data_IF_442084297661
#
_entry.id   IF_442084297661
#
_cell.length_a   1.000
_cell.length_b   1.000
_cell.length_c   1.000
_cell.angle_alpha   90.00
_cell.angle_beta   90.00
_cell.angle_gamma   90.00
#
_symmetry.space_group_name_H-M   'P 1'
#
loop_
_entity.id
_entity.type
_entity.pdbx_description
1 polymer ?
#
# COMPACT_ATOMS: atom_id res chain seq x y z
N UNK A 1 58.65 12.87 26.40
CA UNK A 1 56.82 13.04 25.95
C UNK A 1 56.36 14.49 25.89
N UNK A 2 55.46 14.42 24.55
CA UNK A 2 54.43 15.46 24.40
C UNK A 2 53.39 14.78 24.46
N UNK A 3 52.85 15.94 25.69
CA UNK A 3 51.44 16.04 25.65
C UNK A 3 50.46 16.53 24.85
N UNK A 4 49.52 15.54 24.25
CA UNK A 4 48.50 15.93 23.54
C UNK A 4 47.54 16.68 24.25
N UNK A 5 47.50 17.98 24.21
CA UNK A 5 46.37 18.78 24.76
C UNK A 5 45.23 18.84 23.63
N UNK A 6 44.10 17.96 24.24
CA UNK A 6 42.87 17.97 23.81
C UNK A 6 42.32 18.61 23.61
N UNK A 7 41.71 19.00 22.18
CA UNK A 7 40.97 20.45 22.13
C UNK A 7 39.47 20.03 22.34
N UNK A 8 39.17 21.03 23.55
CA UNK A 8 38.02 21.12 23.86
C UNK A 8 37.16 21.56 23.23
N UNK A 9 35.92 20.81 23.48
CA UNK A 9 34.88 22.04 22.10
C UNK A 9 34.35 22.99 22.46
N UNK A 10 34.18 23.72 22.02
CA UNK A 10 33.92 24.93 22.42
C UNK A 10 32.47 25.21 22.29
N UNK A 11 31.93 25.19 23.81
CA UNK A 11 30.18 25.22 23.98
C UNK A 11 30.03 26.38 23.15
N UNK A 12 28.60 25.78 22.47
CA UNK A 12 27.63 26.59 21.20
C UNK A 12 26.70 27.82 22.43
N UNK A 13 27.49 28.70 22.29
CA UNK A 13 27.46 29.87 23.35
C UNK A 13 25.22 30.05 22.96
N UNK A 14 24.32 30.57 23.85
CA UNK A 14 23.02 30.84 23.31
C UNK A 14 22.42 31.63 21.81
N UNK A 15 23.78 32.86 22.12
CA UNK A 15 23.76 33.93 21.21
C UNK A 15 24.44 33.08 19.49
N UNK A 16 25.22 32.08 19.81
CA UNK A 16 25.61 31.55 18.63
C UNK A 16 24.47 30.33 18.05
N UNK A 17 23.21 29.92 18.82
CA UNK A 17 22.07 29.01 18.44
C UNK A 17 21.63 30.14 18.27
N UNK A 18 20.86 31.60 18.54
CA UNK A 18 20.12 32.39 18.22
C UNK A 18 20.68 32.82 16.53
N UNK A 19 21.70 32.81 16.52
CA UNK A 19 22.03 33.19 14.59
C UNK A 19 22.11 32.26 14.46
N UNK A 20 22.19 30.98 14.52
CA UNK A 20 21.65 29.77 13.45
C UNK A 20 20.21 29.78 13.28
N UNK A 21 19.58 29.67 14.47
CA UNK A 21 17.99 30.30 14.01
C UNK A 21 17.81 30.93 12.97
N UNK A 22 18.44 32.07 13.28
CA UNK A 22 18.02 33.56 12.25
C UNK A 22 18.52 32.80 10.59
N UNK A 23 19.88 32.49 10.81
CA UNK A 23 20.18 31.80 9.92
C UNK A 23 19.43 30.64 8.60
N UNK A 24 18.89 30.05 9.89
CA UNK A 24 17.98 28.79 9.42
C UNK A 24 16.83 29.68 8.60
N UNK A 25 16.12 30.57 9.27
CA UNK A 25 14.38 30.98 8.94
C UNK A 25 15.37 31.63 7.70
N UNK A 26 16.11 32.14 7.33
CA UNK A 26 16.18 32.86 6.31
C UNK A 26 16.67 31.84 5.21
N UNK A 27 17.06 31.10 5.13
CA UNK A 27 17.51 30.11 3.92
C UNK A 27 15.77 29.21 4.05
N UNK A 28 15.32 29.18 4.78
CA UNK A 28 14.00 28.98 4.52
C UNK A 28 12.74 29.42 3.74
N UNK A 29 12.98 30.96 4.35
CA UNK A 29 12.14 31.82 3.21
C UNK A 29 13.10 31.98 2.11
N UNK A 30 14.31 31.49 1.44
CA UNK A 30 14.83 32.15 0.57
C UNK A 30 14.39 31.00 -0.31
N UNK A 31 14.19 29.67 0.31
CA UNK A 31 14.40 28.16 -0.33
C UNK A 31 12.60 28.42 -0.35
N UNK A 32 11.89 28.99 0.03
CA UNK A 32 10.28 29.22 -0.23
C UNK A 32 10.04 29.94 -0.92
N UNK A 33 10.85 30.72 -1.49
CA UNK A 33 10.20 32.11 -2.48
C UNK A 33 11.03 31.85 -3.70
N UNK A 34 12.33 30.98 -3.36
CA UNK A 34 12.83 30.48 -4.82
C UNK A 34 11.70 29.46 -5.85
N UNK A 35 10.72 29.28 -4.79
CA UNK A 35 9.53 28.28 -5.52
C UNK A 35 8.48 29.46 -5.89
N UNK A 36 8.53 30.46 -6.13
CA UNK A 36 7.33 31.25 -6.58
C UNK A 36 6.10 30.85 -7.12
N UNK A 37 5.96 30.04 -8.66
CA UNK A 37 5.48 29.34 -8.42
C UNK A 37 4.47 28.11 -7.92
N UNK A 38 4.87 27.83 -6.71
CA UNK A 38 4.28 26.49 -6.22
C UNK A 38 4.19 27.05 -4.84
N UNK A 39 2.84 27.25 -4.63
CA UNK A 39 2.57 27.40 -3.35
C UNK A 39 2.88 26.53 -2.34
N UNK A 40 2.91 26.53 -1.34
CA UNK A 40 3.58 25.37 -0.14
C UNK A 40 1.97 24.77 -0.05
N UNK A 41 0.75 25.30 0.14
CA UNK A 41 -0.06 25.06 0.73
C UNK A 41 -0.77 23.76 -0.76
N UNK A 42 -0.23 23.70 -1.57
CA UNK A 42 -0.76 23.54 -2.88
C UNK A 42 0.34 21.73 -2.94
N UNK A 43 1.04 22.01 -2.43
CA UNK A 43 2.25 21.06 -2.62
C UNK A 43 1.36 19.67 -1.79
N UNK A 44 1.35 19.84 -0.48
CA UNK A 44 0.41 18.16 0.01
C UNK A 44 -0.35 18.08 -0.99
N UNK A 45 -1.71 18.76 -1.41
CA UNK A 45 -2.49 18.03 -3.01
C UNK A 45 -2.09 17.82 -4.00
N UNK A 46 -0.59 18.24 -4.33
CA UNK A 46 -0.40 17.83 -5.58
C UNK A 46 0.54 16.63 -5.39
N UNK A 47 1.04 16.14 -4.46
CA UNK A 47 1.93 15.50 -3.86
C UNK A 47 0.68 14.15 -3.55
N UNK A 48 -0.21 13.84 -2.97
CA UNK A 48 -1.53 13.63 -2.95
C UNK A 48 -2.25 12.93 -4.25
N UNK A 49 -2.49 13.89 -4.89
CA UNK A 49 -3.32 13.74 -6.26
C UNK A 49 -2.25 13.05 -7.44
N UNK A 50 -0.84 13.20 -7.47
CA UNK A 50 0.08 12.32 -8.08
C UNK A 50 0.22 10.74 -7.38
N UNK A 51 0.26 10.57 -6.00
CA UNK A 51 0.11 9.31 -5.57
C UNK A 51 -1.20 8.25 -6.35
N UNK A 52 -2.34 9.76 -6.01
CA UNK A 52 -3.49 8.83 -6.54
C UNK A 52 -3.59 8.51 -7.79
N UNK A 53 -3.17 9.27 -9.16
CA UNK A 53 -2.63 9.74 -10.40
C UNK A 53 -2.12 7.84 -10.88
N UNK A 54 -1.20 7.41 -10.09
CA UNK A 54 0.08 6.35 -10.66
C UNK A 54 -0.86 5.29 -10.33
N UNK A 55 -1.89 5.30 -10.44
CA UNK A 55 -2.79 4.06 -10.11
C UNK A 55 -4.07 3.84 -10.63
N UNK A 56 -4.78 4.84 -11.43
CA UNK A 56 -5.94 4.90 -12.08
C UNK A 56 -6.23 5.65 -13.03
N UNK A 57 -5.89 4.89 -14.56
CA UNK A 57 -6.75 5.07 -15.54
C UNK A 57 -8.47 5.01 -14.88
N UNK A 58 -8.92 6.38 -14.33
CA UNK A 58 -10.51 5.65 -14.13
C UNK A 58 -10.51 7.50 -13.62
N UNK A 59 -11.35 7.93 -14.22
CA UNK A 59 -12.15 9.17 -14.61
C UNK A 59 -13.23 8.93 -13.75
N UNK A 60 -13.70 9.12 -12.55
CA UNK A 60 -14.87 8.84 -11.24
C UNK A 60 -14.78 9.98 -10.97
N UNK A 61 -16.54 10.01 -11.03
CA UNK A 61 -17.07 11.18 -10.06
C UNK A 61 -16.37 12.19 -8.83
N UNK A 62 -16.66 13.22 -9.76
CA UNK A 62 -15.65 14.27 -8.26
C UNK A 62 -16.74 14.18 -6.92
N UNK A 63 -16.10 13.67 -6.34
CA UNK A 63 -15.96 14.12 -4.54
C UNK A 63 -16.36 12.50 -3.51
N UNK A 64 -16.60 11.49 -4.21
CA UNK A 64 -16.16 10.25 -3.11
C UNK A 64 -14.82 9.88 -2.71
N UNK A 65 -14.75 10.28 -1.46
CA UNK A 65 -13.45 9.83 -0.76
C UNK A 65 -13.82 8.69 0.20
N UNK A 66 -13.55 7.34 0.23
CA UNK A 66 -13.78 6.32 0.76
C UNK A 66 -13.39 6.60 2.29
N UNK A 67 -13.87 6.57 3.11
CA UNK A 67 -13.26 6.66 4.22
C UNK A 67 -12.18 5.57 5.16
N UNK A 68 -12.00 4.36 4.01
CA UNK A 68 -11.45 3.35 3.98
C UNK A 68 -11.05 3.07 2.66
N UNK A 69 -9.69 3.56 2.06
CA UNK A 69 -9.09 3.25 0.57
C UNK A 69 -8.83 2.52 0.74
N UNK A 70 -8.39 1.10 2.14
CA UNK A 70 -7.78 -0.19 1.16
C UNK A 70 -8.80 -1.67 1.25
N UNK A 71 -9.75 -0.76 1.70
CA UNK A 71 -10.80 -2.09 1.73
C UNK A 71 -11.84 -1.28 0.30
N UNK A 72 -11.99 -0.29 -0.34
CA UNK A 72 -12.47 0.24 -1.41
C UNK A 72 -11.52 -0.39 -2.74
N UNK A 73 -10.27 -0.26 -2.61
CA UNK A 73 -9.77 -1.18 -3.22
C UNK A 73 -10.24 -2.39 -3.28
N UNK A 74 -10.04 -3.24 -2.30
CA UNK A 74 -9.80 -4.60 -2.53
C UNK A 74 -11.80 -4.91 -2.79
N UNK A 75 -12.32 -4.05 -2.39
CA UNK A 75 -13.65 -4.32 -3.14
C UNK A 75 -13.94 -4.30 -4.65
N UNK A 76 -13.16 -3.26 -5.46
CA UNK A 76 -12.93 -3.35 -6.42
C UNK A 76 -12.04 -4.42 -6.87
N UNK A 77 -11.12 -4.74 -6.86
CA UNK A 77 -10.39 -6.22 -6.85
C UNK A 77 -10.51 -7.33 -7.03
N UNK A 78 -11.55 -7.80 -5.69
CA UNK A 78 -11.61 -8.72 -5.54
C UNK A 78 -12.17 -9.58 -6.21
N UNK A 79 -13.87 -8.79 -6.67
CA UNK A 79 -14.26 -9.87 -7.52
C UNK A 79 -13.81 -9.77 -8.66
N UNK A 80 -12.54 -9.39 -9.61
CA UNK A 80 -12.03 -9.48 -11.06
C UNK A 80 -11.40 -10.44 -10.64
N UNK A 81 -10.44 -10.56 -9.70
CA UNK A 81 -9.77 -11.54 -9.16
C UNK A 81 -9.94 -12.46 -9.08
N UNK A 82 -10.99 -12.99 -8.22
CA UNK A 82 -11.50 -14.12 -8.24
C UNK A 82 -12.47 -14.87 -9.34
N UNK A 83 -12.37 -13.87 -10.32
CA UNK A 83 -13.14 -14.53 -11.47
C UNK A 83 -12.08 -15.03 -12.32
N UNK A 84 -10.66 -14.76 -12.19
CA UNK A 84 -9.45 -15.20 -13.30
C UNK A 84 -9.56 -17.21 -12.64
N UNK A 85 -10.02 -17.44 -13.98
CA UNK A 85 -10.34 -19.20 -13.76
C UNK A 85 -8.92 -20.06 -13.75
N UNK A 86 -7.64 -19.33 -14.06
CA UNK A 86 -6.34 -19.84 -13.86
C UNK A 86 -6.13 -19.76 -12.84
N UNK A 87 -6.37 -18.84 -11.83
CA UNK A 87 -6.39 -18.66 -10.29
C UNK A 87 -7.21 -18.72 -9.48
N UNK A 88 -8.15 -19.46 -9.46
CA UNK A 88 -9.22 -19.33 -8.95
C UNK A 88 -10.07 -20.32 -9.60
N UNK A 89 -9.54 -21.29 -9.98
CA UNK A 89 -10.62 -22.77 -11.18
C UNK A 89 -11.80 -23.40 -10.22
N UNK A 90 -11.62 -23.32 -8.55
CA UNK A 90 -12.17 -24.11 -7.75
C UNK A 90 -12.79 -23.34 -6.67
N UNK A 91 -14.26 -23.68 -6.47
CA UNK A 91 -14.62 -22.35 -5.15
C UNK A 91 -14.11 -22.62 -3.56
N UNK A 92 -13.23 -24.00 -3.67
CA UNK A 92 -12.63 -24.37 -2.30
C UNK A 92 -11.35 -23.39 -2.55
N UNK A 93 -10.76 -22.90 -3.91
CA UNK A 93 -9.50 -22.09 -3.54
C UNK A 93 -9.79 -20.45 -3.14
N UNK A 94 -11.04 -19.84 -3.78
CA UNK A 94 -11.91 -18.85 -3.16
C UNK A 94 -11.96 -18.69 -1.61
N UNK A 95 -12.22 -19.88 -1.42
CA UNK A 95 -12.87 -19.97 0.40
C UNK A 95 -10.95 -20.13 1.13
N UNK A 96 -10.27 -20.83 0.62
CA UNK A 96 -9.02 -20.93 1.61
C UNK A 96 -8.34 -19.51 1.27
N UNK A 97 -8.20 -18.93 0.01
CA UNK A 97 -8.32 -17.40 -0.10
C UNK A 97 -8.81 -16.29 0.86
N UNK A 98 -9.66 -16.70 1.18
CA UNK A 98 -10.79 -15.81 1.90
C UNK A 98 -10.04 -16.28 3.27
N UNK A 99 -9.86 -17.28 4.16
CA UNK A 99 -9.87 -17.53 5.16
C UNK A 99 -8.31 -17.31 5.56
N UNK A 100 -6.92 -17.84 4.73
CA UNK A 100 -5.88 -17.64 5.06
C UNK A 100 -5.25 -15.99 4.54
N UNK A 101 -5.91 -15.33 3.75
CA UNK A 101 -5.61 -14.25 3.09
C UNK A 101 -6.30 -12.82 4.20
N UNK A 102 -7.97 -12.91 4.13
CA UNK A 102 -8.73 -12.24 4.81
C UNK A 102 -9.15 -12.57 6.28
N UNK A 103 -8.99 -13.52 6.51
CA UNK A 103 -9.71 -13.80 7.87
C UNK A 103 -11.41 -14.42 7.89
N UNK A 104 -11.61 -13.95 6.56
CA UNK A 104 -13.31 -14.63 6.45
C UNK A 104 -13.25 -16.43 6.16
N UNK A 105 -13.62 -16.79 7.34
CA UNK A 105 -14.19 -18.36 7.19
C UNK A 105 -15.29 -18.53 6.68
N UNK A 106 -15.64 -18.96 5.57
CA UNK A 106 -16.79 -19.68 4.51
C UNK A 106 -16.77 -20.91 5.00
N UNK A 107 -18.20 -20.68 5.13
CA UNK A 107 -19.14 -22.29 5.57
C UNK A 107 -19.75 -22.79 4.43
N UNK A 108 -19.99 -24.23 4.23
CA UNK A 108 -20.90 -24.87 2.66
C UNK A 108 -20.53 -24.28 1.84
N UNK A 109 -18.79 -24.15 1.67
CA UNK A 109 -18.84 -23.61 0.40
C UNK A 109 -18.81 -24.41 -1.09
N UNK A 110 -19.17 -25.83 -0.62
CA UNK A 110 -19.75 -26.76 -1.73
C UNK A 110 -21.67 -26.70 -2.24
N UNK A 111 -22.11 -25.87 -1.87
CA UNK A 111 -23.59 -25.92 -1.51
C UNK A 111 -23.49 -24.33 -2.26
N UNK A 112 -22.55 -23.21 -2.25
CA UNK A 112 -22.83 -22.16 -2.83
C UNK A 112 -21.68 -21.70 -4.16
N UNK A 113 -22.45 -20.94 -5.01
CA UNK A 113 -22.52 -20.42 -6.38
C UNK A 113 -20.97 -19.24 -6.77
N UNK A 114 -20.12 -19.30 -7.17
CA UNK A 114 -19.02 -19.01 -7.13
C UNK A 114 -19.02 -17.23 -7.14
N UNK A 115 -20.36 -16.87 -7.68
CA UNK A 115 -20.83 -15.44 -7.55
C UNK A 115 -21.21 -15.33 -6.24
N UNK A 116 -22.12 -16.16 -5.46
CA UNK A 116 -22.70 -15.91 -4.05
C UNK A 116 -20.86 -16.02 -2.98
N UNK A 117 -19.84 -16.44 -3.01
CA UNK A 117 -18.98 -16.44 -2.68
C UNK A 117 -18.38 -15.68 -2.66
N UNK A 118 -18.38 -14.94 -3.54
CA UNK A 118 -17.70 -13.27 -4.18
C UNK A 118 -18.35 -12.17 -3.57
N UNK A 119 -19.47 -12.56 -3.33
CA UNK A 119 -20.51 -11.42 -2.86
C UNK A 119 -20.65 -11.60 -1.03
N UNK A 120 -20.38 -12.39 -0.78
CA UNK A 120 -19.82 -12.82 0.78
C UNK A 120 -18.87 -12.26 1.29
N UNK A 121 -17.66 -12.32 0.37
CA UNK A 121 -16.35 -11.95 0.78
C UNK A 121 -16.31 -10.55 0.69
N UNK A 122 -16.26 -9.98 -0.07
CA UNK A 122 -16.57 -8.82 -0.59
C UNK A 122 -17.60 -7.83 0.23
N UNK A 123 -18.69 -7.92 0.98
CA UNK A 123 -19.79 -7.83 1.91
C UNK A 123 -19.15 -7.87 3.34
N UNK A 124 -17.96 -9.22 3.35
CA UNK A 124 -17.45 -9.47 4.97
C UNK A 124 -16.05 -8.52 5.12
N UNK A 125 -15.67 -8.26 3.76
CA UNK A 125 -14.17 -7.03 3.51
C UNK A 125 -14.88 -6.09 4.12
N UNK A 126 -15.79 -5.34 3.60
CA UNK A 126 -15.83 -3.97 4.58
C UNK A 126 -16.00 -3.88 5.78
N UNK A 127 -15.98 -5.18 6.38
CA UNK A 127 -15.90 -4.92 7.94
C UNK A 127 -15.05 -5.08 8.54
N UNK A 128 -13.78 -5.47 8.01
CA UNK A 128 -12.22 -5.86 7.91
C UNK A 128 -11.64 -4.73 8.77
N UNK A 129 -10.47 -4.83 9.43
CA UNK A 129 -9.31 -3.63 10.30
C UNK A 129 -8.58 -2.87 8.66
N UNK A 130 -8.89 -1.68 8.84
CA UNK A 130 -7.96 -0.84 7.49
C UNK A 130 -6.43 -1.10 7.74
N UNK A 131 -6.42 -1.46 8.87
CA UNK A 131 -4.57 -0.90 9.39
C UNK A 131 -4.24 -1.96 9.08
N UNK A 132 -4.75 -3.39 9.48
CA UNK A 132 -4.03 -4.81 8.87
C UNK A 132 -4.05 -5.03 7.41
N UNK A 133 -4.82 -4.44 6.72
CA UNK A 133 -4.81 -4.72 4.99
C UNK A 133 -3.89 -3.76 4.22
N UNK A 134 -3.14 -2.77 4.82
CA UNK A 134 -2.33 -2.13 4.16
C UNK A 134 -1.59 -3.00 3.67
N UNK A 135 -0.87 -3.52 4.50
CA UNK A 135 0.41 -4.51 3.90
C UNK A 135 -0.28 -5.36 2.58
N UNK A 136 -1.28 -5.99 2.75
CA UNK A 136 -2.12 -6.75 1.64
C UNK A 136 -2.45 -6.20 0.72
N UNK A 137 -2.76 -4.94 0.49
CA UNK A 137 -3.55 -3.98 -0.30
C UNK A 137 -2.38 -3.86 -1.18
N UNK A 138 -1.10 -3.44 -0.43
CA UNK A 138 -0.40 -3.23 -1.26
C UNK A 138 0.59 -4.49 -2.06
N UNK A 139 0.51 -5.68 -1.54
CA UNK A 139 1.00 -6.80 -2.01
C UNK A 139 0.39 -7.44 -3.40
N UNK A 140 -1.25 -6.89 -2.74
CA UNK A 140 -2.39 -8.02 -4.01
C UNK A 140 -2.40 -6.29 -5.63
N UNK A 141 -1.87 -5.24 -5.31
CA UNK A 141 -1.84 -4.24 -5.99
C UNK A 141 -0.42 -4.15 -7.28
N UNK A 142 0.41 -4.88 -6.04
CA UNK A 142 1.51 -4.89 -6.76
C UNK A 142 1.55 -5.83 -7.88
N UNK A 143 0.89 -7.14 -7.45
CA UNK A 143 0.79 -8.35 -8.45
C UNK A 143 -0.91 -8.36 -9.63
N UNK A 144 -1.69 -7.71 -8.83
CA UNK A 144 -2.63 -7.76 -9.88
C UNK A 144 -2.76 -6.46 -10.79
N UNK A 145 -1.32 -5.46 -10.76
CA UNK A 145 -0.79 -4.55 -11.74
C UNK A 145 -0.04 -4.98 -12.61
N UNK A 146 0.25 -6.30 -12.56
CA UNK A 146 1.60 -7.08 -13.47
C UNK A 146 1.24 -8.05 -13.65
N UNK A 147 0.97 -8.27 -15.27
CA UNK A 147 1.01 -10.07 -15.85
C UNK A 147 1.87 -10.96 -15.52
N UNK A 148 3.18 -10.41 -15.18
CA UNK A 148 4.64 -11.33 -15.23
C UNK A 148 3.84 -11.96 -13.33
N UNK A 149 3.64 -11.37 -12.63
CA UNK A 149 3.77 -11.53 -11.56
C UNK A 149 2.61 -12.42 -11.38
N UNK A 150 1.21 -11.74 -12.02
CA UNK A 150 0.31 -13.15 -11.80
C UNK A 150 0.48 -14.23 -12.43
N UNK A 151 1.38 -14.24 -13.59
CA UNK A 151 1.80 -15.68 -14.67
C UNK A 151 2.45 -16.32 -13.20
N UNK A 152 3.58 -15.85 -12.49
CA UNK A 152 4.64 -15.86 -11.35
C UNK A 152 3.50 -16.72 -10.42
N UNK A 153 2.45 -16.41 -9.88
CA UNK A 153 1.61 -16.63 -9.05
C UNK A 153 0.68 -18.09 -9.85
N UNK A 154 0.82 -18.17 -10.47
CA UNK A 154 -0.35 -19.19 -11.17
C UNK A 154 1.06 -20.38 -11.08
N UNK A 155 1.60 -20.32 -11.35
CA UNK A 155 3.27 -21.35 -11.24
C UNK A 155 3.62 -21.88 -10.36
N UNK A 156 3.46 -20.76 -8.92
CA UNK A 156 3.36 -20.72 -7.56
C UNK A 156 2.49 -21.69 -7.01
N UNK A 157 1.15 -21.77 -7.33
CA UNK A 157 -0.02 -22.42 -7.51
C UNK A 157 -0.01 -23.72 -7.77
N UNK A 158 0.52 -23.87 -8.30
CA UNK A 158 0.81 -25.64 -9.30
C UNK A 158 1.72 -26.14 -8.38
N UNK A 159 2.80 -25.64 -7.15
CA UNK A 159 3.58 -26.35 -6.50
C UNK A 159 2.73 -26.99 -4.99
N UNK A 160 3.33 -27.96 -4.55
CA UNK A 160 3.03 -28.97 -3.77
C UNK A 160 2.50 -28.29 -2.33
N UNK A 161 3.56 -27.27 -2.08
CA UNK A 161 3.77 -26.07 -0.90
C UNK A 161 2.87 -25.14 -0.36
N UNK A 162 1.73 -24.94 -1.37
CA UNK A 162 1.52 -23.22 -2.13
C UNK A 162 0.48 -23.31 -0.56
N UNK A 163 1.14 -21.95 -0.01
CA UNK A 163 0.18 -20.96 0.56
C UNK A 163 0.10 -19.49 -0.32
N UNK A 164 -1.16 -19.00 -0.04
CA UNK A 164 -1.37 -17.82 -0.28
C UNK A 164 -0.70 -16.55 -0.12
N UNK A 165 -1.28 -16.79 1.57
CA UNK A 165 -0.54 -15.63 2.19
C UNK A 165 1.18 -15.72 2.23
N UNK A 166 1.43 -16.54 2.46
CA UNK A 166 3.05 -16.29 1.99
C UNK A 166 3.83 -16.25 0.57
N UNK A 167 2.55 -16.60 -0.83
CA UNK A 167 3.06 -16.30 -1.38
C UNK A 167 3.06 -15.12 -2.33
N UNK A 168 1.83 -14.50 -1.74
CA UNK A 168 1.47 -13.01 -2.18
C UNK A 168 2.70 -12.09 -1.15
N UNK A 169 2.93 -12.26 -0.27
CA UNK A 169 4.15 -11.89 0.14
C UNK A 169 5.56 -11.86 -0.30
N UNK A 170 5.70 -12.96 -0.92
CA UNK A 170 7.10 -13.28 -1.43
C UNK A 170 7.10 -12.55 -3.19
N UNK A 171 5.86 -12.79 -3.85
CA UNK A 171 5.72 -12.18 -5.12
C UNK A 171 5.61 -10.37 -4.71
N UNK A 172 4.81 -10.04 -4.18
CA UNK A 172 4.95 -8.53 -3.73
C UNK A 172 6.53 -8.24 -2.69
N UNK A 173 7.25 -8.80 -2.26
CA UNK A 173 8.45 -8.08 -2.01
C UNK A 173 9.47 -8.26 -3.26
N UNK A 174 9.18 -8.63 -4.64
CA UNK A 174 10.10 -9.09 -5.47
C UNK A 174 11.09 -7.76 -5.72
N UNK A 175 10.55 -6.33 -5.58
CA UNK A 175 11.08 -5.30 -6.29
C UNK A 175 12.08 -4.25 -5.04
N UNK A 176 11.86 -4.60 -3.55
CA UNK A 176 12.84 -4.12 -2.71
C UNK A 176 14.31 -4.37 -2.57
#
# INVERSE_FOLDING_TARGET
MREIKKAKSKEVTDDTKIRYAIDFIEEMSWLLDAKKNLKLSEIPNILRSKLVVSDATSKTVDGYISPNPNIHYLIGVLPRLFQDINLFSRNEDIAEFANEVLGIAISRVEKRSKYELIGLIVCEANDLDDTKLASLVNALSLITGNSEKLDLMIKEKSSVSFSWNETIRKIGAIDE
#
